data_IF_365921871881
#
_entry.id   IF_365921871881
#
_cell.length_a   1.000
_cell.length_b   1.000
_cell.length_c   1.000
_cell.angle_alpha   90.00
_cell.angle_beta   90.00
_cell.angle_gamma   90.00
#
_symmetry.space_group_name_H-M   'P 1'
#
loop_
_entity.id
_entity.type
_entity.pdbx_description
1 polymer ?
#
# COMPACT_ATOMS: atom_id res chain seq x y z
N UNK A 1 16.65 11.79 -2.44
CA UNK A 1 17.13 10.50 -1.40
C UNK A 1 18.54 9.70 -2.15
N UNK A 2 18.92 9.86 -0.93
CA UNK A 2 20.12 9.32 -0.36
C UNK A 2 20.39 7.40 -0.58
N UNK A 3 21.37 6.56 -0.67
CA UNK A 3 21.42 5.33 -0.56
C UNK A 3 20.84 5.20 0.98
N UNK A 4 21.02 5.71 1.87
CA UNK A 4 20.93 5.62 3.31
C UNK A 4 18.95 5.40 3.55
N UNK A 5 18.75 6.37 2.49
CA UNK A 5 17.37 6.37 3.39
C UNK A 5 16.73 5.63 2.16
N UNK A 6 16.78 5.06 1.06
CA UNK A 6 16.16 3.68 0.10
C UNK A 6 16.53 2.36 0.94
N UNK A 7 17.64 2.16 1.98
CA UNK A 7 17.60 0.99 2.43
C UNK A 7 16.53 1.09 3.94
N UNK A 8 16.60 2.08 4.09
CA UNK A 8 15.46 2.21 5.81
C UNK A 8 14.48 2.02 5.43
N UNK A 9 14.32 2.62 3.86
CA UNK A 9 12.72 2.24 3.19
C UNK A 9 12.35 0.99 3.08
N UNK A 10 13.41 0.62 2.55
CA UNK A 10 13.48 -0.98 1.84
C UNK A 10 13.39 -1.79 3.42
N UNK A 11 14.03 -1.71 4.37
CA UNK A 11 14.11 -2.39 5.76
C UNK A 11 12.27 -2.14 6.81
N UNK A 12 12.01 -0.55 6.43
CA UNK A 12 10.61 -0.64 6.80
C UNK A 12 9.57 -1.48 6.39
N UNK A 13 9.44 -1.61 5.24
CA UNK A 13 8.73 -2.59 4.36
C UNK A 13 8.69 -3.56 4.39
N UNK A 14 10.31 -4.00 4.46
CA UNK A 14 10.27 -5.94 5.10
C UNK A 14 9.68 -6.29 6.11
N UNK A 15 10.21 -5.04 7.60
CA UNK A 15 9.91 -5.22 8.87
C UNK A 15 8.21 -5.25 8.60
N UNK A 16 7.24 -4.80 8.07
CA UNK A 16 5.85 -4.85 8.31
C UNK A 16 5.17 -6.51 7.23
N UNK A 17 6.13 -6.46 6.23
CA UNK A 17 5.75 -7.99 5.85
C UNK A 17 6.03 -8.95 6.51
N UNK A 18 7.04 -8.74 7.28
CA UNK A 18 7.00 -10.11 8.36
C UNK A 18 5.84 -9.97 9.47
N UNK A 19 5.87 -8.36 10.20
CA UNK A 19 5.02 -8.94 11.41
C UNK A 19 3.76 -9.21 10.49
N UNK A 20 3.12 -9.18 9.47
CA UNK A 20 1.80 -9.44 8.93
C UNK A 20 1.31 -11.03 8.55
N UNK A 21 2.95 -11.61 8.17
CA UNK A 21 3.28 -13.12 8.05
C UNK A 21 3.20 -13.61 9.29
N UNK A 22 4.04 -13.19 10.51
CA UNK A 22 3.69 -13.56 11.80
C UNK A 22 2.56 -13.70 12.38
N UNK A 23 1.46 -13.10 12.02
CA UNK A 23 0.20 -13.03 12.45
C UNK A 23 0.38 -11.60 13.82
N UNK A 24 1.69 -10.61 13.68
CA UNK A 24 1.37 -9.57 14.98
C UNK A 24 0.87 -8.43 14.36
N UNK A 25 0.24 -8.13 12.95
CA UNK A 25 -0.74 -7.13 12.34
C UNK A 25 -1.55 -7.67 11.54
N UNK A 26 -3.01 -7.26 11.77
CA UNK A 26 -3.41 -7.99 10.70
C UNK A 26 -3.47 -7.24 9.30
N UNK A 27 -4.07 -8.20 8.27
CA UNK A 27 -4.02 -7.28 7.01
C UNK A 27 -4.81 -5.83 7.28
N UNK A 28 -5.92 -6.44 7.93
CA UNK A 28 -7.23 -5.09 8.26
C UNK A 28 -6.38 -3.77 8.91
N UNK A 29 -5.42 -4.05 9.82
CA UNK A 29 -4.56 -2.81 10.30
C UNK A 29 -3.75 -2.48 9.70
N UNK A 30 -3.11 -3.41 8.26
CA UNK A 30 -2.33 -2.00 7.37
C UNK A 30 -3.21 -1.66 6.55
N UNK A 31 -4.27 -2.01 5.80
CA UNK A 31 -5.27 -1.33 5.54
C UNK A 31 -6.15 -0.01 6.20
N UNK A 32 -6.34 -0.16 7.27
CA UNK A 32 -6.86 0.83 7.94
C UNK A 32 -5.47 2.28 7.85
N UNK A 33 -4.65 1.90 8.18
CA UNK A 33 -2.93 2.92 8.76
C UNK A 33 -2.93 3.26 7.20
N UNK A 34 -3.30 2.71 5.63
CA UNK A 34 -3.38 3.00 4.62
C UNK A 34 -4.32 3.90 4.37
N UNK A 35 -5.46 3.96 4.82
CA UNK A 35 -6.99 4.54 4.62
C UNK A 35 -6.40 5.74 5.48
N UNK A 36 -6.07 5.85 6.90
CA UNK A 36 -5.42 7.03 7.57
C UNK A 36 -4.51 8.14 7.30
N UNK A 37 -3.28 7.23 5.91
CA UNK A 37 -2.36 8.39 5.51
C UNK A 37 -3.27 8.69 4.50
N UNK A 38 -4.09 8.28 3.87
CA UNK A 38 -4.66 9.09 2.47
C UNK A 38 -5.86 10.59 3.12
N UNK A 39 -6.27 9.75 4.13
CA UNK A 39 -7.32 10.89 4.95
C UNK A 39 -5.96 12.16 5.30
N UNK A 40 -4.69 12.11 5.93
CA UNK A 40 -4.13 13.00 6.41
C UNK A 40 -3.71 13.35 4.97
N UNK A 41 -3.36 12.90 3.77
CA UNK A 41 -2.94 13.61 2.59
C UNK A 41 -4.11 14.65 2.17
N UNK A 42 -5.29 13.91 1.98
CA UNK A 42 -6.35 14.90 1.72
C UNK A 42 -6.70 16.45 2.34
N UNK A 43 -5.93 16.49 3.61
CA UNK A 43 -6.35 17.31 4.49
C UNK A 43 -5.00 18.28 4.63
N UNK A 44 -4.15 17.90 3.98
CA UNK A 44 -3.11 18.28 4.04
C UNK A 44 -2.67 20.12 3.22
N UNK A 45 -2.62 21.23 3.79
CA UNK A 45 -2.28 21.73 3.18
C UNK A 45 -1.08 22.38 2.38
N UNK A 46 -0.39 21.37 2.67
CA UNK A 46 1.58 21.49 1.63
C UNK A 46 1.12 20.49 1.02
N UNK A 47 1.37 20.83 -0.32
CA UNK A 47 1.56 19.87 -1.38
C UNK A 47 2.44 18.28 -1.26
N UNK A 48 3.01 19.09 -0.57
CA UNK A 48 4.78 17.50 -0.63
C UNK A 48 4.71 16.82 0.09
N UNK A 49 3.72 17.76 1.71
CA UNK A 49 3.61 16.35 2.69
C UNK A 49 2.61 15.59 1.99
N UNK A 50 1.48 16.16 1.41
CA UNK A 50 0.19 15.06 0.98
C UNK A 50 0.88 14.29 -0.06
N UNK A 51 1.92 14.36 -0.80
CA UNK A 51 2.40 13.46 -1.53
C UNK A 51 3.41 12.83 -0.71
N UNK A 52 4.02 12.87 0.52
CA UNK A 52 4.26 11.55 1.39
C UNK A 52 3.58 10.98 1.61
N UNK A 53 2.65 11.15 2.23
CA UNK A 53 1.76 10.82 2.45
C UNK A 53 0.90 9.79 1.77
N UNK A 54 0.73 10.01 0.63
CA UNK A 54 -0.50 9.49 -0.65
C UNK A 54 0.85 7.97 -0.96
N UNK A 55 2.40 8.60 -0.89
CA UNK A 55 3.39 7.50 -1.15
C UNK A 55 3.25 6.94 -0.08
N UNK A 56 2.98 6.34 1.27
CA UNK A 56 3.17 5.72 2.52
C UNK A 56 2.07 5.04 1.93
N UNK A 57 1.04 5.73 2.19
CA UNK A 57 -0.24 4.82 1.95
C UNK A 57 -0.31 3.69 0.47
N UNK A 58 -0.04 4.50 -0.23
CA UNK A 58 0.60 3.33 -1.68
C UNK A 58 1.48 1.98 -1.22
N UNK A 59 2.67 2.44 -0.99
CA UNK A 59 3.69 1.45 0.04
C UNK A 59 2.70 0.12 0.73
N UNK A 60 2.11 0.62 1.85
CA UNK A 60 1.16 -0.29 2.55
C UNK A 60 0.72 -0.63 1.82
N UNK A 61 -0.06 -1.00 1.08
CA UNK A 61 -1.16 -1.47 -0.26
C UNK A 61 -0.52 -2.39 -0.80
N UNK A 62 0.65 -1.87 -1.63
CA UNK A 62 1.58 -2.63 -2.12
C UNK A 62 2.24 -4.00 -1.27
N UNK A 63 2.66 -3.69 0.34
CA UNK A 63 3.20 -5.23 0.86
C UNK A 63 1.98 -5.82 0.68
N UNK A 64 0.71 -5.43 0.85
CA UNK A 64 -0.31 -6.38 1.03
C UNK A 64 -0.91 -7.49 -0.16
N UNK A 65 -0.17 -6.71 -1.64
CA UNK A 65 -0.31 -7.66 -2.93
C UNK A 65 1.10 -8.68 -2.80
N UNK A 66 2.40 -7.73 -2.36
CA UNK A 66 3.43 -8.79 -2.74
C UNK A 66 3.37 -10.06 -1.02
N UNK A 67 2.58 -9.99 -0.28
CA UNK A 67 2.13 -10.73 1.15
C UNK A 67 1.65 -12.02 0.29
N UNK A 68 1.43 -12.27 -0.96
CA UNK A 68 1.45 -13.76 -1.50
C UNK A 68 2.56 -14.50 -1.25
N UNK A 69 2.64 -15.17 -0.80
CA UNK A 69 3.98 -16.36 -1.28
C UNK A 69 3.34 -16.96 -2.10
N UNK A 70 4.25 -17.38 -3.04
CA UNK A 70 4.43 -18.06 -4.72
C UNK A 70 3.44 -19.10 -4.10
N UNK A 71 2.29 -19.12 -4.82
CA UNK A 71 1.33 -20.07 -4.52
C UNK A 71 0.85 -21.15 -4.00
N UNK A 72 1.53 -21.22 -2.96
CA UNK A 72 0.48 -22.96 -2.45
C UNK A 72 -0.80 -22.51 -3.30
N UNK A 73 -0.80 -23.60 -3.81
CA UNK A 73 -2.52 -23.73 -4.20
C UNK A 73 -3.47 -24.00 -3.52
N UNK A 74 -3.78 -22.32 -3.63
CA UNK A 74 -5.38 -22.00 -2.73
C UNK A 74 -6.10 -21.10 -3.33
N UNK A 75 -7.30 -21.58 -3.75
CA UNK A 75 -8.42 -20.93 -4.37
C UNK A 75 -9.12 -19.49 -3.53
N UNK A 76 -8.44 -19.39 -2.41
CA UNK A 76 -8.92 -18.44 -1.51
C UNK A 76 -7.50 -16.62 -1.65
N UNK A 77 -6.22 -17.34 -1.87
CA UNK A 77 -5.37 -16.36 -1.96
C UNK A 77 -5.79 -15.65 -3.67
N UNK A 78 -6.25 -16.41 -5.07
CA UNK A 78 -6.43 -15.98 -5.72
C UNK A 78 -7.54 -15.76 -5.91
N UNK A 79 -8.67 -15.33 -5.19
CA UNK A 79 -9.70 -14.68 -5.15
C UNK A 79 -8.93 -13.41 -4.67
N UNK A 80 -8.44 -13.41 -3.22
CA UNK A 80 -7.99 -12.34 -3.05
C UNK A 80 -6.95 -11.36 -3.85
N UNK A 81 -5.33 -11.66 -4.42
CA UNK A 81 -4.85 -11.46 -5.47
C UNK A 81 -5.68 -10.43 -6.66
N UNK A 82 -7.09 -11.17 -7.09
CA UNK A 82 -7.79 -10.46 -8.00
C UNK A 82 -8.94 -9.03 -7.38
N UNK A 83 -9.26 -9.43 -6.60
CA UNK A 83 -10.42 -8.18 -5.76
C UNK A 83 -9.27 -7.54 -5.60
N UNK A 84 -7.91 -7.13 -5.01
CA UNK A 84 -6.85 -6.37 -4.76
C UNK A 84 -6.29 -5.44 -6.39
N UNK A 85 -6.01 -6.46 -7.15
CA UNK A 85 -6.33 -5.47 -8.68
C UNK A 85 -6.92 -5.04 -9.12
N UNK A 86 -8.46 -5.21 -9.22
CA UNK A 86 -9.80 -4.39 -9.38
C UNK A 86 -9.70 -3.30 -8.87
N UNK A 87 -9.59 -2.84 -7.40
CA UNK A 87 -9.22 -1.54 -6.51
C UNK A 87 -8.19 -0.86 -7.23
N UNK A 88 -6.67 -1.29 -7.48
CA UNK A 88 -6.10 -0.86 -8.65
C UNK A 88 -6.09 0.02 -9.53
N UNK A 89 -7.35 -0.72 -10.41
CA UNK A 89 -7.44 -0.03 -11.71
C UNK A 89 -8.70 0.78 -11.31
N UNK A 90 -9.27 0.68 -10.53
CA UNK A 90 -10.38 1.69 -10.61
C UNK A 90 -9.49 3.03 -10.01
N UNK A 91 -8.59 3.11 -9.04
CA UNK A 91 -7.48 4.06 -8.69
C UNK A 91 -6.93 4.95 -9.51
N UNK A 92 -6.37 3.74 -11.23
CA UNK A 92 -5.88 4.33 -11.72
C UNK A 92 -6.65 4.95 -12.89
N UNK A 93 -7.81 4.46 -12.78
CA UNK A 93 -8.94 5.28 -14.12
C UNK A 93 -9.15 6.39 -13.58
N UNK A 94 -9.26 6.87 -11.87
CA UNK A 94 -9.86 8.36 -11.00
C UNK A 94 -8.36 9.24 -11.35
N UNK A 95 -6.98 8.48 -11.12
CA UNK A 95 -6.28 9.68 -11.65
C UNK A 95 -6.18 10.11 -13.29
N UNK A 96 -6.21 9.40 -13.90
CA UNK A 96 -6.70 9.37 -15.09
C UNK A 96 -7.53 10.50 -15.77
N UNK A 97 -8.63 10.20 -15.22
CA UNK A 97 -9.73 11.26 -15.38
C UNK A 97 -9.17 12.39 -14.38
N UNK A 98 -8.84 12.60 -13.49
CA UNK A 98 -8.47 14.01 -13.00
C UNK A 98 -7.59 15.01 -13.41
N UNK A 99 -6.82 14.48 -14.53
CA UNK A 99 -5.58 14.86 -15.19
C UNK A 99 -6.00 15.11 -16.73
N UNK A 100 -7.54 15.00 -17.08
CA UNK A 100 -7.67 15.78 -18.43
C UNK A 100 -8.76 16.68 -18.37
N UNK A 101 -8.57 17.36 -17.09
CA UNK A 101 -9.36 19.26 -17.01
C UNK A 101 -8.02 19.64 -16.58
#
# INVERSE_FOLDING_TARGET
MSEQEQINAGLAVAAIKLMVRAGTISEAAVVALAREYDLLADRSPYAHEAEIQRGIAHQLRAILLDLDPPPAIDPASERRAQFLREQMKERTAMIADRSGE
#
